data_IF_430910418651
#
_entry.id   IF_430910418651
#
_cell.length_a   1.000
_cell.length_b   1.000
_cell.length_c   1.000
_cell.angle_alpha   90.00
_cell.angle_beta   90.00
_cell.angle_gamma   90.00
#
_symmetry.space_group_name_H-M   'P 1'
#
loop_
_entity.id
_entity.type
_entity.pdbx_description
1 polymer ?
#
# COMPACT_ATOMS: atom_id res chain seq x y z
N UNK A 1 3.22 -20.77 -7.59
CA UNK A 1 4.33 -19.98 -8.17
C UNK A 1 4.58 -19.44 -9.27
N UNK A 2 4.53 -17.89 -9.40
CA UNK A 2 4.95 -17.26 -10.31
C UNK A 2 6.16 -17.60 -11.15
N UNK A 3 5.70 -17.85 -12.70
CA UNK A 3 6.55 -17.94 -13.65
C UNK A 3 6.84 -17.21 -14.80
N UNK A 4 7.74 -16.86 -15.72
CA UNK A 4 7.80 -16.25 -16.92
C UNK A 4 8.28 -17.20 -17.78
N UNK A 5 8.26 -16.84 -19.53
CA UNK A 5 8.90 -17.74 -20.18
C UNK A 5 10.38 -17.34 -20.42
N UNK A 6 11.38 -18.30 -20.39
CA UNK A 6 12.41 -17.90 -21.08
C UNK A 6 13.34 -19.72 -21.75
N UNK A 7 13.87 -18.92 -23.26
CA UNK A 7 14.22 -19.98 -23.78
C UNK A 7 13.28 -21.12 -23.81
N UNK A 8 11.69 -21.09 -24.05
CA UNK A 8 11.25 -21.90 -24.72
C UNK A 8 10.49 -22.58 -23.34
N UNK A 9 11.13 -22.34 -21.93
CA UNK A 9 10.95 -23.02 -20.45
C UNK A 9 10.10 -21.94 -19.86
N UNK A 10 9.70 -22.53 -18.77
CA UNK A 10 8.81 -21.76 -17.96
C UNK A 10 10.22 -21.35 -17.01
N UNK A 11 10.73 -20.12 -16.31
CA UNK A 11 11.47 -20.24 -14.84
C UNK A 11 10.41 -19.26 -13.71
N UNK A 12 10.79 -20.32 -12.57
CA UNK A 12 10.10 -19.25 -11.56
C UNK A 12 10.39 -17.92 -11.60
N UNK A 13 9.77 -17.37 -11.15
CA UNK A 13 9.88 -15.49 -11.13
C UNK A 13 10.62 -15.28 -9.83
N UNK A 14 11.96 -14.66 -10.01
CA UNK A 14 13.07 -14.24 -8.89
C UNK A 14 12.20 -12.83 -8.77
N UNK A 15 13.07 -12.46 -7.65
CA UNK A 15 12.79 -11.45 -7.22
C UNK A 15 13.57 -10.03 -8.09
N UNK A 16 14.58 -10.32 -8.38
CA UNK A 16 15.70 -9.85 -9.41
C UNK A 16 14.71 -9.34 -10.46
N UNK A 17 14.58 -10.58 -11.36
CA UNK A 17 13.29 -10.37 -12.69
C UNK A 17 12.15 -9.79 -12.90
N UNK A 18 11.67 -10.11 -11.78
CA UNK A 18 10.07 -9.60 -11.03
C UNK A 18 10.83 -7.72 -11.13
N UNK A 19 11.68 -6.99 -10.05
CA UNK A 19 12.30 -5.84 -10.00
C UNK A 19 13.07 -5.23 -11.23
N UNK A 20 13.46 -6.06 -12.48
CA UNK A 20 13.93 -5.40 -13.07
C UNK A 20 13.11 -5.28 -14.19
N UNK A 21 11.56 -6.18 -14.53
CA UNK A 21 10.50 -5.83 -15.55
C UNK A 21 9.94 -4.42 -14.74
N UNK A 22 9.68 -4.26 -13.87
CA UNK A 22 9.06 -3.17 -12.91
C UNK A 22 9.74 -1.48 -13.51
N UNK A 23 11.29 -1.78 -13.12
CA UNK A 23 12.04 -0.98 -13.32
C UNK A 23 12.31 -0.35 -14.58
N UNK A 24 11.94 -1.26 -15.93
CA UNK A 24 11.88 -1.33 -17.03
C UNK A 24 10.54 -0.04 -17.57
N UNK A 25 9.33 -0.84 -16.76
CA UNK A 25 8.14 -0.35 -16.73
C UNK A 25 8.19 1.41 -16.81
N UNK A 26 8.42 0.99 -15.53
CA UNK A 26 8.67 2.92 -14.84
C UNK A 26 9.20 3.47 -15.43
N UNK A 27 10.38 3.67 -16.13
CA UNK A 27 11.19 4.34 -17.00
C UNK A 27 10.42 4.42 -18.05
N UNK A 28 9.83 3.35 -19.00
CA UNK A 28 9.24 3.49 -19.90
C UNK A 28 7.87 4.57 -20.28
N UNK A 29 6.76 5.29 -18.22
CA UNK A 29 6.49 5.66 -18.36
C UNK A 29 6.94 6.71 -17.49
N UNK A 30 8.01 7.12 -17.13
CA UNK A 30 8.80 8.36 -17.02
C UNK A 30 8.93 8.26 -15.62
N UNK A 31 8.48 7.83 -15.37
CA UNK A 31 8.40 7.00 -13.12
C UNK A 31 9.91 6.73 -12.15
N UNK A 32 10.23 7.47 -11.55
CA UNK A 32 11.27 6.65 -10.59
C UNK A 32 11.32 5.03 -10.43
N UNK A 33 12.03 4.34 -10.94
CA UNK A 33 11.75 2.61 -10.50
C UNK A 33 11.40 2.65 -8.91
N UNK A 34 10.43 1.93 -8.57
CA UNK A 34 10.55 1.39 -7.63
C UNK A 34 11.03 0.39 -6.91
N UNK A 35 11.02 0.51 -5.41
CA UNK A 35 12.14 -0.38 -4.45
C UNK A 35 10.84 -1.64 -4.58
N UNK A 36 11.71 -2.50 -4.01
CA UNK A 36 11.11 -3.60 -3.62
C UNK A 36 10.44 -3.23 -2.31
N UNK A 37 11.05 -2.88 -1.58
CA UNK A 37 10.72 -2.80 0.24
C UNK A 37 9.36 -1.34 -0.01
N UNK A 38 9.54 -0.57 -1.03
CA UNK A 38 8.58 0.79 -0.90
C UNK A 38 7.33 -0.09 -1.76
N UNK A 39 7.55 -0.83 -2.74
CA UNK A 39 6.53 -2.07 -3.58
C UNK A 39 5.60 -2.40 -2.00
N UNK A 40 5.90 -2.85 -0.71
CA UNK A 40 5.55 -3.70 0.23
C UNK A 40 4.83 -2.81 1.05
N UNK A 41 5.50 -1.57 1.30
CA UNK A 41 5.11 -0.90 2.23
C UNK A 41 3.92 0.07 1.81
N UNK A 42 4.05 0.56 0.39
CA UNK A 42 2.70 0.57 -0.44
C UNK A 42 1.75 0.16 -0.49
N UNK A 43 2.18 -1.11 -0.90
CA UNK A 43 0.68 -2.23 -0.74
C UNK A 43 -0.02 -1.98 0.69
N UNK A 44 0.36 -1.75 1.47
CA UNK A 44 -0.52 -1.39 2.36
C UNK A 44 -1.69 -0.96 2.87
N UNK A 45 -1.46 0.56 2.56
CA UNK A 45 -2.05 1.58 2.25
C UNK A 45 -3.87 1.39 0.86
N UNK A 46 -2.96 0.18 -0.35
CA UNK A 46 -3.75 0.16 -0.83
C UNK A 46 -4.71 -0.94 -0.48
N UNK A 47 -3.83 -1.86 0.35
CA UNK A 47 -5.02 -3.05 0.77
C UNK A 47 -6.36 -2.85 1.90
N UNK A 48 -5.92 -1.43 2.27
CA UNK A 48 -6.37 -0.96 3.34
C UNK A 48 -7.60 -0.21 2.67
N UNK A 49 -7.72 0.78 1.78
CA UNK A 49 -8.82 0.99 0.94
C UNK A 49 -9.26 0.34 0.09
N UNK A 50 -8.89 -0.85 0.19
CA UNK A 50 -10.04 -2.46 -0.45
C UNK A 50 -10.57 -2.98 0.63
N UNK A 51 -10.91 -2.46 1.81
CA UNK A 51 -11.20 -2.89 3.23
C UNK A 51 -10.76 -4.19 3.79
N UNK A 52 -9.37 -4.24 3.24
CA UNK A 52 -8.69 -5.94 3.60
C UNK A 52 -8.59 -5.65 5.16
N UNK A 53 -8.32 -6.13 6.46
CA UNK A 53 -8.15 -6.10 7.66
C UNK A 53 -6.99 -6.30 7.88
N UNK A 54 -6.34 -5.23 8.85
CA UNK A 54 -5.00 -5.07 9.05
C UNK A 54 -4.20 -6.51 9.31
N UNK A 55 -4.55 -7.19 10.23
CA UNK A 55 -4.17 -8.74 10.57
C UNK A 55 -4.22 -9.63 9.34
N UNK A 56 -5.39 -9.64 8.04
CA UNK A 56 -5.00 -10.09 7.43
C UNK A 56 -3.60 -9.69 6.22
N UNK A 57 -3.44 -8.35 6.46
CA UNK A 57 -2.01 -7.58 5.76
C UNK A 57 -1.01 -8.12 6.10
N UNK A 58 -1.23 -8.17 7.43
CA UNK A 58 0.14 -9.02 8.51
C UNK A 58 0.38 -10.02 7.98
N UNK A 59 -0.24 -10.95 7.73
CA UNK A 59 -0.23 -12.14 7.41
C UNK A 59 0.05 -12.45 6.28
N UNK A 60 -0.48 -11.69 5.08
CA UNK A 60 -0.46 -11.79 4.00
C UNK A 60 1.74 -11.36 3.25
N UNK A 61 1.57 -10.03 4.28
CA UNK A 61 2.98 -9.00 4.24
C UNK A 61 4.36 -10.11 4.80
N UNK A 62 3.57 -11.15 6.03
CA UNK A 62 4.86 -11.71 6.76
C UNK A 62 5.89 -10.85 7.36
N UNK A 63 4.49 -9.69 8.26
CA UNK A 63 5.09 -8.75 8.86
C UNK A 63 5.24 -9.00 10.19
N UNK A 64 6.55 -9.33 10.71
CA UNK A 64 6.91 -9.95 12.11
C UNK A 64 6.67 -8.42 13.32
N UNK A 65 6.36 -7.16 13.20
CA UNK A 65 6.45 -5.86 13.78
C UNK A 65 4.82 -5.76 13.48
N UNK A 66 4.61 -4.73 14.48
CA UNK A 66 3.35 -3.49 13.82
C UNK A 66 3.61 -2.21 14.30
N UNK A 67 5.17 -2.43 13.10
CA UNK A 67 5.87 -1.07 12.98
C UNK A 67 5.06 -0.02 12.02
N UNK A 68 4.31 -1.05 10.83
CA UNK A 68 3.48 -0.35 10.09
C UNK A 68 2.83 0.04 10.37
N UNK A 69 1.45 -0.29 11.45
CA UNK A 69 0.32 0.75 12.54
C UNK A 69 1.03 1.74 12.96
N UNK A 70 2.40 1.76 13.13
CA UNK A 70 2.50 3.18 13.85
C UNK A 70 2.88 4.11 12.66
N UNK A 71 2.98 3.61 11.47
CA UNK A 71 3.62 4.60 10.30
C UNK A 71 2.04 5.07 9.93
N UNK A 72 0.99 4.07 10.20
CA UNK A 72 -0.43 4.30 9.45
C UNK A 72 -0.96 5.15 10.47
N UNK A 73 -0.76 5.05 11.82
CA UNK A 73 -1.61 6.05 13.01
C UNK A 73 -0.47 7.66 12.86
N UNK A 74 0.82 7.51 12.73
CA UNK A 74 1.39 8.86 12.07
C UNK A 74 0.77 9.56 11.10
N UNK A 75 0.10 9.01 10.07
CA UNK A 75 -0.06 9.78 9.00
C UNK A 75 -1.33 10.16 9.25
N UNK A 76 -2.39 9.23 9.91
CA UNK A 76 -3.96 9.52 10.19
C UNK A 76 -3.69 10.34 11.10
N UNK A 77 -2.59 11.11 11.85
CA UNK A 77 -2.66 12.25 13.10
C UNK A 77 -2.08 13.16 12.41
N UNK A 78 -1.63 13.16 11.12
CA UNK A 78 -0.91 14.65 10.32
C UNK A 78 -2.21 14.82 9.52
N UNK A 79 -2.79 13.55 9.33
CA UNK A 79 -4.43 14.16 8.02
C UNK A 79 -5.34 14.69 9.10
N UNK A 80 -5.67 14.45 10.23
CA UNK A 80 -6.70 14.85 11.04
C UNK A 80 -6.56 16.60 10.82
N UNK A 81 -5.07 16.87 11.33
CA UNK A 81 -4.66 18.27 10.92
C UNK A 81 -5.29 19.21 9.69
N UNK A 82 -5.00 19.02 8.88
CA UNK A 82 -5.24 19.40 7.41
C UNK A 82 -6.71 19.11 7.42
N UNK A 83 -7.61 18.06 7.72
CA UNK A 83 -9.28 17.51 7.31
C UNK A 83 -9.93 18.47 8.58
N UNK A 84 -9.36 18.67 9.97
CA UNK A 84 -10.25 19.62 10.87
C UNK A 84 -10.11 21.13 10.10
N UNK A 85 -8.75 21.46 9.76
CA UNK A 85 -8.29 22.72 9.04
C UNK A 85 -9.31 23.28 7.58
N UNK A 86 -9.98 22.25 7.41
CA UNK A 86 -10.91 22.43 6.25
C UNK A 86 -12.43 22.34 7.04
N UNK A 87 -13.40 23.09 7.40
CA UNK A 87 -14.73 23.11 7.69
C UNK A 87 -15.32 21.73 6.67
N UNK A 88 -15.66 21.99 5.27
CA UNK A 88 -16.13 20.70 4.67
C UNK A 88 -15.54 19.63 4.30
N UNK A 89 -14.38 19.46 4.44
CA UNK A 89 -13.57 18.47 4.94
C UNK A 89 -13.80 17.86 6.35
N UNK A 90 -13.79 18.56 6.57
CA UNK A 90 -14.15 18.25 8.36
C UNK A 90 -15.63 17.52 8.49
N UNK A 91 -16.75 18.27 7.92
CA UNK A 91 -17.93 17.89 8.46
C UNK A 91 -18.56 16.24 7.48
N UNK A 92 -17.85 16.36 6.27
CA UNK A 92 -18.28 15.32 5.38
C UNK A 92 -17.10 14.26 6.07
N UNK A 93 -16.15 14.46 7.15
CA UNK A 93 -15.74 13.42 7.46
C UNK A 93 -16.34 12.62 8.80
N UNK A 94 -16.62 13.68 9.40
CA UNK A 94 -17.78 13.35 10.86
C UNK A 94 -19.07 12.55 10.20
N UNK A 95 -19.58 12.94 9.20
CA UNK A 95 -20.70 12.38 8.27
C UNK A 95 -20.59 10.89 8.71
N UNK A 96 -19.50 10.15 7.86
CA UNK A 96 -18.92 9.15 7.65
C UNK A 96 -18.56 8.48 8.64
N UNK A 97 -17.70 9.04 9.71
CA UNK A 97 -17.17 8.29 10.37
C UNK A 97 -17.89 8.13 11.90
N UNK A 98 -18.93 8.88 12.31
CA UNK A 98 -19.71 9.05 13.07
C UNK A 98 -20.95 8.34 13.39
N UNK A 99 -20.92 7.44 14.24
CA UNK A 99 -22.34 6.46 14.40
C UNK A 99 -23.46 7.73 14.22
N UNK A 100 -24.80 6.92 13.64
CA UNK A 100 -26.34 7.90 13.16
C UNK A 100 -26.30 7.85 15.10
N UNK A 101 -26.31 9.29 15.66
CA UNK A 101 -27.15 9.50 17.13
C UNK A 101 -28.32 8.50 16.79
N UNK A 102 -28.81 7.69 17.80
CA UNK A 102 -29.70 7.42 17.78
C UNK A 102 -30.38 7.79 18.88
#
# INVERSE_FOLDING_TARGET
LFAYKHKGGHCPLTKSKFTTCLSSTAKRVGINPLQGHGICIGSTPEYLLHNVPFDVIKIKGHWVSNTSLVYLCHHAQILALYIQASPPLHEGFLHYTMPPIL
#
